data_IF_708892410972
#
_entry.id   IF_708892410972
#
_cell.length_a   1.000
_cell.length_b   1.000
_cell.length_c   1.000
_cell.angle_alpha   90.00
_cell.angle_beta   90.00
_cell.angle_gamma   90.00
#
_symmetry.space_group_name_H-M   'P 1'
#
loop_
_entity.id
_entity.type
_entity.pdbx_description
1 polymer ?
#
# COMPACT_ATOMS: atom_id res chain seq x y z
N UNK A 1 24.08 11.00 -22.26
CA UNK A 1 25.46 10.79 -22.06
C UNK A 1 26.38 11.98 -22.80
N UNK A 2 26.32 11.99 -23.78
CA UNK A 2 26.83 12.98 -24.74
C UNK A 2 26.82 14.32 -24.02
N UNK A 3 25.91 14.76 -23.94
CA UNK A 3 25.16 16.53 -23.39
C UNK A 3 25.87 16.35 -22.24
N UNK A 4 25.59 15.19 -21.20
CA UNK A 4 26.51 15.25 -20.07
C UNK A 4 27.75 15.60 -20.08
N UNK A 5 29.01 14.93 -20.66
CA UNK A 5 29.70 15.26 -20.77
C UNK A 5 30.60 16.24 -20.83
N UNK A 6 29.81 17.03 -22.30
CA UNK A 6 29.94 18.48 -22.14
C UNK A 6 29.69 18.98 -20.84
N UNK A 7 29.00 18.97 -20.30
CA UNK A 7 28.77 19.71 -18.80
C UNK A 7 30.02 19.08 -17.76
N UNK A 8 30.65 18.19 -17.81
CA UNK A 8 31.59 17.69 -16.95
C UNK A 8 30.71 16.70 -16.22
N UNK A 9 29.66 15.84 -16.63
CA UNK A 9 28.67 15.15 -15.68
C UNK A 9 28.78 14.12 -15.88
N UNK A 10 28.98 12.70 -15.29
CA UNK A 10 28.65 11.37 -15.56
C UNK A 10 27.20 10.81 -15.50
N UNK A 11 26.71 10.18 -16.73
CA UNK A 11 25.23 10.14 -16.55
C UNK A 11 25.08 8.25 -16.61
N UNK A 12 24.41 7.78 -16.07
CA UNK A 12 24.24 6.45 -15.77
C UNK A 12 22.08 6.42 -15.97
N UNK A 13 21.81 4.70 -16.55
CA UNK A 13 20.59 4.51 -16.48
C UNK A 13 20.68 3.20 -16.08
N UNK A 14 19.94 2.80 -15.52
CA UNK A 14 19.59 1.73 -14.11
C UNK A 14 18.40 0.78 -14.52
N UNK A 15 18.15 -0.40 -14.66
CA UNK A 15 16.82 -1.09 -14.73
C UNK A 15 17.01 -1.79 -13.79
N UNK A 16 15.41 -2.34 -12.75
CA UNK A 16 15.76 -3.20 -11.97
C UNK A 16 14.06 -3.88 -12.56
N UNK A 17 13.72 -5.33 -12.37
CA UNK A 17 12.69 -6.24 -12.30
C UNK A 17 12.53 -6.62 -11.04
N UNK A 18 11.21 -6.84 -10.34
CA UNK A 18 11.36 -7.51 -9.65
C UNK A 18 10.05 -8.36 -9.35
N UNK A 19 9.85 -9.31 -8.55
CA UNK A 19 8.33 -9.94 -7.99
C UNK A 19 8.74 -10.46 -6.28
N UNK A 20 7.54 -9.86 -5.84
CA UNK A 20 7.73 -9.87 -4.11
C UNK A 20 6.25 -11.08 -3.97
N UNK A 21 6.57 -11.47 -2.71
CA UNK A 21 5.18 -11.98 -2.51
C UNK A 21 4.77 -11.24 -1.34
N UNK A 22 3.01 -11.04 -1.35
CA UNK A 22 2.71 -10.08 -0.29
C UNK A 22 1.58 -10.74 0.11
N UNK A 23 1.03 -10.61 1.59
CA UNK A 23 -0.07 -11.17 2.06
C UNK A 23 0.41 -12.36 2.82
N UNK A 24 -0.60 -12.76 3.27
CA UNK A 24 -0.08 -14.14 3.96
C UNK A 24 -0.80 -14.02 5.36
N UNK A 25 -0.48 -14.78 6.78
CA UNK A 25 -0.27 -14.72 7.75
C UNK A 25 -0.46 -16.12 8.66
N UNK A 26 0.43 -16.00 9.98
CA UNK A 26 1.08 -16.99 10.47
C UNK A 26 -0.25 -17.30 11.11
N UNK A 27 -1.30 -17.21 11.22
CA UNK A 27 -2.40 -17.60 11.46
C UNK A 27 -3.20 -18.15 10.99
N UNK A 28 -2.94 -17.83 9.17
CA UNK A 28 -3.73 -18.94 7.81
C UNK A 28 -5.13 -18.14 7.66
N UNK A 29 -5.35 -17.18 8.68
CA UNK A 29 -6.36 -16.69 8.62
C UNK A 29 -6.76 -15.14 8.85
N UNK A 30 -7.67 -13.92 8.06
CA UNK A 30 -7.71 -12.59 8.17
C UNK A 30 -9.22 -12.01 8.67
N UNK A 31 -9.69 -11.71 9.74
CA UNK A 31 -10.93 -11.68 10.10
C UNK A 31 -11.30 -10.33 10.57
N UNK A 32 -12.43 -9.91 9.82
CA UNK A 32 -12.50 -8.30 9.81
C UNK A 32 -14.57 -8.35 10.35
N UNK A 33 -15.07 -7.36 11.46
CA UNK A 33 -16.23 -6.84 12.00
C UNK A 33 -16.50 -5.82 11.81
N UNK A 34 -18.13 -6.55 11.82
CA UNK A 34 -19.17 -4.94 11.35
C UNK A 34 -20.13 -4.79 12.10
N UNK A 35 -19.99 -3.72 12.99
CA UNK A 35 -20.99 -3.53 14.35
C UNK A 35 -22.02 -2.40 13.90
N UNK A 36 -23.45 -2.05 14.24
CA UNK A 36 -23.75 -1.01 14.18
C UNK A 36 -24.24 -0.10 15.46
N UNK A 37 -24.33 1.36 15.12
CA UNK A 37 -24.39 1.39 16.65
C UNK A 37 -25.42 2.42 16.50
N UNK A 38 -26.19 2.92 17.55
CA UNK A 38 -27.77 3.33 17.67
C UNK A 38 -28.19 4.38 16.57
N UNK A 39 -27.52 5.36 15.38
CA UNK A 39 -27.72 5.66 14.81
C UNK A 39 -28.02 4.11 13.29
N UNK A 40 -27.88 3.09 13.14
CA UNK A 40 -27.81 2.02 12.32
C UNK A 40 -26.63 2.05 11.51
N UNK A 41 -25.52 2.99 11.85
CA UNK A 41 -24.43 3.43 10.91
C UNK A 41 -23.65 2.70 11.35
N UNK A 42 -22.78 1.70 10.22
CA UNK A 42 -21.58 0.62 10.45
C UNK A 42 -20.31 1.31 11.19
N UNK A 43 -19.79 0.62 11.81
CA UNK A 43 -18.08 0.92 12.11
C UNK A 43 -17.79 -0.53 12.07
N UNK A 44 -16.48 -0.70 11.16
CA UNK A 44 -15.46 -1.34 10.68
C UNK A 44 -14.55 -1.87 11.59
N UNK A 45 -14.19 -3.25 11.85
CA UNK A 45 -13.35 -3.81 12.87
C UNK A 45 -12.36 -4.37 12.33
N UNK A 46 -10.61 -3.97 12.24
CA UNK A 46 -9.84 -4.83 11.65
C UNK A 46 -8.34 -4.52 12.29
N UNK A 47 -7.38 -5.82 12.06
CA UNK A 47 -6.54 -5.63 12.83
C UNK A 47 -5.28 -4.74 12.46
N UNK A 48 -5.47 -3.99 11.06
CA UNK A 48 -4.43 -3.37 10.18
C UNK A 48 -4.77 -1.73 11.35
N UNK A 49 -3.74 -1.32 11.73
CA UNK A 49 -3.71 -0.20 12.40
C UNK A 49 -2.99 1.24 11.06
N UNK A 50 -3.56 2.16 11.06
CA UNK A 50 -3.57 2.93 10.02
C UNK A 50 -1.40 4.00 10.53
N UNK A 51 -1.09 4.39 9.36
CA UNK A 51 -0.06 4.97 9.52
C UNK A 51 0.22 6.36 8.51
N UNK A 52 -0.92 6.22 7.63
CA UNK A 52 -0.57 7.17 6.93
C UNK A 52 -1.49 6.89 5.20
N UNK A 53 -1.34 5.71 5.35
CA UNK A 53 -1.64 5.16 4.19
C UNK A 53 -2.91 4.79 3.41
N UNK A 54 -3.85 5.73 4.16
CA UNK A 54 -5.37 5.68 3.49
C UNK A 54 -5.99 4.23 3.75
N UNK A 55 -5.85 3.63 4.68
CA UNK A 55 -6.63 2.30 5.58
C UNK A 55 -8.25 3.17 5.49
N UNK A 56 -8.35 4.09 6.59
CA UNK A 56 -10.06 4.62 6.92
C UNK A 56 -10.58 4.88 5.24
N UNK A 57 -9.68 5.12 4.38
CA UNK A 57 -10.67 5.69 2.59
C UNK A 57 -11.16 4.83 2.80
N UNK A 58 -9.99 3.23 2.12
CA UNK A 58 -9.94 2.54 1.61
C UNK A 58 -11.53 1.18 1.56
N UNK A 59 -11.32 1.31 3.02
CA UNK A 59 -11.64 0.41 3.91
C UNK A 59 -13.32 0.92 3.71
N UNK A 60 -13.34 2.15 4.39
CA UNK A 60 -14.96 2.88 4.12
C UNK A 60 -15.56 2.57 2.81
N UNK A 61 -14.41 3.01 2.05
CA UNK A 61 -15.11 2.87 -0.19
C UNK A 61 -15.56 1.42 0.03
N UNK A 62 -14.66 0.31 0.22
CA UNK A 62 -15.29 -0.49 -0.09
C UNK A 62 -16.30 -1.45 0.62
N UNK A 63 -16.43 -1.01 2.15
CA UNK A 63 -17.80 -1.40 2.37
C UNK A 63 -19.29 -0.54 1.94
N UNK A 64 -19.20 0.50 1.80
CA UNK A 64 -19.80 1.61 1.27
C UNK A 64 -20.52 1.65 -0.16
N UNK A 65 -20.13 0.46 -1.23
CA UNK A 65 -19.68 -0.34 -2.55
C UNK A 65 -20.54 -1.04 -2.48
N UNK A 66 -20.38 -2.12 -1.07
CA UNK A 66 -21.53 -3.28 -1.39
C UNK A 66 -22.70 -3.17 -0.42
N UNK A 67 -22.99 -2.30 0.35
CA UNK A 67 -24.06 -1.65 1.31
C UNK A 67 -25.04 -0.47 0.39
N UNK A 68 -24.30 0.22 -0.81
CA UNK A 68 -24.80 1.32 -1.12
C UNK A 68 -25.20 2.53 -0.52
N UNK A 69 -24.14 2.89 0.49
CA UNK A 69 -24.18 4.29 1.35
C UNK A 69 -23.47 5.08 0.71
N UNK A 70 -22.91 6.35 1.65
CA UNK A 70 -21.83 7.08 1.58
C UNK A 70 -20.73 6.36 2.63
N UNK A 71 -19.94 6.31 2.04
CA UNK A 71 -18.62 5.80 2.50
C UNK A 71 -18.58 7.06 4.02
N UNK A 72 -18.60 8.68 3.68
CA UNK A 72 -18.95 9.09 5.28
C UNK A 72 -19.63 8.40 6.51
N UNK A 73 -20.48 7.26 6.17
CA UNK A 73 -21.57 7.08 6.79
C UNK A 73 -21.05 6.15 7.63
N UNK A 74 -19.83 5.69 7.44
CA UNK A 74 -18.82 4.33 8.08
C UNK A 74 -17.62 5.08 9.09
N UNK A 75 -17.85 4.52 10.08
CA UNK A 75 -16.48 4.02 10.92
C UNK A 75 -15.76 3.19 10.60
N UNK A 76 -14.16 3.34 10.38
CA UNK A 76 -13.39 2.58 10.13
C UNK A 76 -12.61 2.99 12.22
N UNK A 77 -12.57 1.48 12.68
CA UNK A 77 -11.93 1.76 14.03
C UNK A 77 -10.85 0.08 13.95
N UNK A 78 -9.74 0.67 13.42
CA UNK A 78 -8.54 -0.38 13.03
C UNK A 78 -8.08 -0.27 14.95
N UNK A 79 -7.68 -1.42 14.76
CA UNK A 79 -6.62 -2.17 16.15
C UNK A 79 -7.18 -1.39 17.48
N UNK A 80 -8.80 -1.39 17.62
CA UNK A 80 -9.50 -1.22 18.55
C UNK A 80 -9.64 -1.87 19.76
N UNK A 81 -9.15 -1.07 21.29
CA UNK A 81 -9.30 -2.21 21.80
C UNK A 81 -10.14 -2.62 22.75
N UNK A 82 -11.54 -1.69 22.65
CA UNK A 82 -12.74 -2.17 23.16
C UNK A 82 -13.67 -2.71 22.00
N UNK A 83 -12.80 -2.94 20.85
CA UNK A 83 -13.45 -3.63 19.64
C UNK A 83 -13.70 -5.33 19.62
N UNK A 84 -13.99 -6.37 19.06
CA UNK A 84 -14.18 -7.44 18.68
C UNK A 84 -12.84 -8.08 18.47
N UNK A 85 -12.66 -8.96 19.56
CA UNK A 85 -11.23 -9.84 18.94
C UNK A 85 -11.36 -10.49 18.06
N UNK A 86 -9.89 -10.30 17.13
CA UNK A 86 -10.02 -10.47 16.02
C UNK A 86 -8.89 -11.54 15.85
N UNK A 87 -8.60 -12.65 14.41
CA UNK A 87 -7.64 -13.16 14.67
C UNK A 87 -7.07 -13.00 12.88
N UNK A 88 -5.74 -12.53 12.77
CA UNK A 88 -5.40 -12.23 11.43
C UNK A 88 -3.82 -11.31 12.13
N UNK A 89 -3.38 -10.65 10.70
CA UNK A 89 -2.17 -9.87 11.07
C UNK A 89 -1.99 -8.50 10.85
N UNK A 90 -1.29 -7.35 11.59
CA UNK A 90 -1.13 -6.47 11.20
C UNK A 90 -0.72 -5.92 9.74
N UNK A 91 -0.21 -5.05 9.33
CA UNK A 91 0.05 -4.25 8.20
C UNK A 91 1.72 -4.44 8.30
N UNK A 92 1.99 -5.68 7.25
CA UNK A 92 3.36 -6.41 7.13
C UNK A 92 3.10 -7.37 5.67
N UNK A 93 4.37 -7.18 5.36
CA UNK A 93 4.33 -7.47 3.85
C UNK A 93 3.14 -6.88 2.89
N UNK A 94 2.81 -5.85 2.34
CA UNK A 94 2.21 -5.60 1.84
C UNK A 94 0.46 -5.60 1.56
N UNK A 95 0.41 -6.37 2.44
CA UNK A 95 -0.86 -6.95 2.54
C UNK A 95 -2.28 -6.42 2.69
N UNK A 96 -2.10 -5.71 3.33
CA UNK A 96 -3.65 -4.54 4.39
C UNK A 96 -4.90 -4.97 3.56
N UNK A 97 -4.79 -3.96 1.98
CA UNK A 97 -6.04 -3.66 1.18
C UNK A 97 -6.12 -5.02 0.76
N UNK A 98 -5.53 -6.06 0.50
CA UNK A 98 -5.91 -7.36 0.00
C UNK A 98 -6.78 -8.17 0.93
N UNK A 99 -6.18 -8.12 2.37
CA UNK A 99 -6.59 -9.00 3.24
C UNK A 99 -7.53 -8.81 3.93
N UNK A 100 -7.26 -7.33 4.52
CA UNK A 100 -8.31 -6.98 5.73
C UNK A 100 -9.67 -6.53 4.66
N UNK A 101 -9.16 -5.65 3.44
CA UNK A 101 -10.70 -5.43 3.05
C UNK A 101 -11.33 -6.76 2.01
N UNK A 102 -10.29 -7.84 1.59
CA UNK A 102 -11.28 -8.93 1.19
C UNK A 102 -12.37 -9.34 2.13
N UNK A 103 -11.29 -9.72 3.65
CA UNK A 103 -12.36 -9.84 5.09
C UNK A 103 -13.61 -9.01 5.12
N UNK A 104 -13.35 -7.81 5.06
CA UNK A 104 -14.82 -6.41 5.08
C UNK A 104 -15.36 -6.70 3.94
N UNK A 105 -15.35 -6.78 2.93
CA UNK A 105 -16.42 -7.28 1.85
C UNK A 105 -16.90 -8.54 2.09
N UNK A 106 -16.05 -9.71 2.37
CA UNK A 106 -17.07 -10.97 2.47
C UNK A 106 -17.69 -10.95 4.28
N UNK A 107 -17.35 -9.98 4.76
CA UNK A 107 -18.25 -9.32 6.05
C UNK A 107 -19.48 -9.02 5.87
N UNK A 108 -19.34 -7.93 5.02
CA UNK A 108 -20.20 -6.59 4.44
C UNK A 108 -21.45 -8.06 3.64
N UNK A 109 -20.64 -8.35 2.69
CA UNK A 109 -22.02 -9.15 2.06
C UNK A 109 -22.81 -10.44 3.21
N UNK A 110 -22.20 -11.37 4.21
CA UNK A 110 -22.71 -11.84 5.32
C UNK A 110 -23.60 -10.94 5.93
N UNK A 111 -23.17 -9.58 6.04
CA UNK A 111 -24.50 -8.58 6.88
C UNK A 111 -25.40 -8.41 6.15
N UNK A 112 -25.36 -8.34 4.44
CA UNK A 112 -26.35 -7.84 3.63
C UNK A 112 -27.44 -9.50 3.76
N UNK A 113 -26.71 -10.67 3.30
CA UNK A 113 -27.49 -11.84 3.88
C UNK A 113 -28.38 -11.92 4.85
N UNK A 114 -27.80 -11.91 5.67
CA UNK A 114 -28.58 -11.39 7.48
C UNK A 114 -29.54 -10.58 7.25
N UNK A 115 -29.52 -9.43 6.96
CA UNK A 115 -30.52 -8.60 6.86
C UNK A 115 -31.53 -8.81 5.87
N UNK A 116 -31.20 -9.43 4.33
CA UNK A 116 -32.72 -10.16 3.81
C UNK A 116 -33.44 -10.27 4.85
N UNK A 117 -33.33 -11.56 5.72
CA UNK A 117 -33.73 -12.48 7.12
C UNK A 117 -34.76 -11.45 7.61
N UNK A 118 -34.20 -10.69 8.14
CA UNK A 118 -34.51 -9.76 9.04
C UNK A 118 -35.72 -8.62 7.90
N UNK A 119 -34.99 -8.54 6.83
CA UNK A 119 -36.13 -7.71 5.93
C UNK A 119 -37.10 -8.60 5.75
N UNK A 120 -37.45 -9.33 5.49
CA UNK A 120 -38.74 -10.49 5.68
C UNK A 120 -39.58 -10.84 6.20
N UNK A 121 -39.25 -10.68 7.67
CA UNK A 121 -39.96 -10.39 8.53
C UNK A 121 -40.81 -8.95 8.84
N UNK A 122 -39.46 -8.06 8.53
CA UNK A 122 -40.30 -6.91 8.97
C UNK A 122 -41.27 -6.36 7.68
N UNK A 123 -41.18 -6.96 6.77
CA UNK A 123 -41.79 -6.32 5.37
C UNK A 123 -43.21 -7.62 5.03
N UNK A 124 -42.93 -8.52 6.04
CA UNK A 124 -44.17 -10.22 5.77
C UNK A 124 -44.02 -10.57 4.64
N UNK A 125 -42.71 -10.45 4.05
CA UNK A 125 -42.68 -11.46 2.85
C UNK A 125 -41.38 -12.75 2.85
N UNK A 126 -41.67 -13.72 2.02
CA UNK A 126 -40.65 -14.43 2.00
C UNK A 126 -38.89 -14.12 1.31
N UNK A 127 -38.10 -13.82 2.15
CA UNK A 127 -36.85 -13.51 1.86
C UNK A 127 -36.42 -13.62 0.43
N UNK A 128 -36.85 -14.79 -0.70
CA UNK A 128 -36.60 -14.55 -2.09
C UNK A 128 -37.26 -13.86 -2.42
N UNK A 129 -38.46 -13.37 -2.07
CA UNK A 129 -38.99 -12.35 -3.05
C UNK A 129 -38.25 -10.95 -2.60
N UNK A 130 -37.17 -10.72 -1.92
CA UNK A 130 -36.07 -9.68 -1.60
C UNK A 130 -35.00 -9.41 -2.47
N UNK A 131 -34.73 -8.22 -2.79
CA UNK A 131 -33.56 -7.88 -3.61
C UNK A 131 -32.74 -6.74 -2.36
N UNK A 132 -31.77 -6.98 -2.48
CA UNK A 132 -30.76 -5.81 -1.71
C UNK A 132 -30.16 -4.83 -2.87
N UNK A 133 -30.51 -3.63 -2.87
CA UNK A 133 -29.85 -2.54 -3.84
C UNK A 133 -29.68 -0.86 -3.11
N UNK A 134 -29.11 0.09 -3.49
CA UNK A 134 -28.89 1.35 -2.54
C UNK A 134 -28.92 1.12 -1.70
N UNK A 135 -28.63 0.69 -0.48
CA UNK A 135 -29.27 0.14 0.93
C UNK A 135 -30.30 0.08 1.11
N UNK A 136 -30.87 -0.57 0.51
CA UNK A 136 -32.59 -1.01 0.60
C UNK A 136 -32.39 -2.50 0.87
N UNK A 137 -33.69 -3.38 1.43
CA UNK A 137 -34.04 -4.32 0.91
C UNK A 137 -35.89 -4.12 0.53
N UNK A 138 -35.94 -4.25 -0.78
CA UNK A 138 -36.80 -4.29 -1.48
C UNK A 138 -37.63 -5.47 -1.90
N UNK A 139 -38.96 -5.22 -2.09
CA UNK A 139 -39.76 -6.13 -2.66
C UNK A 139 -40.16 -6.33 -3.95
N UNK A 140 -38.90 -7.48 -4.78
CA UNK A 140 -39.19 -7.11 -6.26
C UNK A 140 -40.42 -7.00 -6.74
N UNK A 141 -40.19 -6.18 -7.76
CA UNK A 141 -41.97 -5.61 -8.60
C UNK A 141 -42.77 -4.40 -8.02
N UNK A 142 -42.44 -4.31 -6.47
CA UNK A 142 -42.70 -3.19 -6.01
C UNK A 142 -41.92 -2.09 -5.58
N UNK A 143 -42.53 -0.93 -4.54
CA UNK A 143 -42.05 0.27 -4.36
C UNK A 143 -41.93 0.02 -2.70
N UNK A 144 -42.49 -1.05 -2.43
CA UNK A 144 -41.87 -2.02 -0.74
C UNK A 144 -41.04 -1.97 -0.41
N UNK A 145 -40.10 -1.11 0.94
CA UNK A 145 -38.49 -0.99 0.70
C UNK A 145 -38.56 -1.22 2.42
N UNK A 146 -37.05 -1.43 2.80
CA UNK A 146 -37.08 -0.60 3.87
C UNK A 146 -35.07 -0.03 4.18
N UNK A 147 -34.64 0.27 4.60
CA UNK A 147 -33.11 0.55 4.52
C UNK A 147 -32.71 -0.25 5.51
N UNK A 148 -30.93 -0.83 5.11
CA UNK A 148 -30.53 -1.28 6.32
C UNK A 148 -29.96 -0.61 7.21
N UNK A 149 -29.81 0.58 7.79
CA UNK A 149 -29.63 1.20 8.79
C UNK A 149 -31.13 1.25 9.49
N UNK A 150 -32.20 0.96 8.82
CA UNK A 150 -33.64 0.82 9.89
C UNK A 150 -33.90 -0.49 10.73
N UNK A 151 -33.19 -1.18 9.85
CA UNK A 151 -33.28 -2.61 10.04
C UNK A 151 -32.29 -3.04 11.31
N UNK A 152 -30.79 -2.53 11.29
CA UNK A 152 -29.78 -1.78 12.03
C UNK A 152 -30.39 -1.81 13.54
N UNK A 153 -31.08 -0.69 13.35
CA UNK A 153 -31.72 0.37 14.04
C UNK A 153 -32.66 -0.94 15.20
N UNK A 154 -33.73 -1.60 14.55
CA UNK A 154 -34.94 -1.89 15.08
C UNK A 154 -34.50 -3.55 15.53
N UNK A 155 -33.51 -3.97 15.12
CA UNK A 155 -32.80 -5.43 15.41
C UNK A 155 -31.00 -5.16 16.06
N UNK A 156 -31.04 -4.11 17.26
CA UNK A 156 -29.94 -3.90 17.46
C UNK A 156 -28.85 -4.84 18.14
N UNK A 157 -27.76 -5.15 17.19
CA UNK A 157 -26.97 -6.18 17.35
C UNK A 157 -27.05 -7.69 16.38
N UNK A 158 -28.31 -7.80 16.35
CA UNK A 158 -28.70 -8.83 15.15
C UNK A 158 -27.83 -9.08 13.88
N UNK A 159 -27.06 -7.58 13.64
CA UNK A 159 -26.62 -7.45 12.31
C UNK A 159 -25.35 -7.50 12.44
N UNK A 160 -24.84 -7.43 13.91
CA UNK A 160 -23.51 -7.20 14.06
C UNK A 160 -23.03 -8.93 13.18
N UNK A 161 -21.93 -8.65 12.80
CA UNK A 161 -20.91 -9.57 11.89
C UNK A 161 -19.63 -9.84 11.97
N UNK A 162 -19.21 -11.19 12.20
CA UNK A 162 -17.75 -11.29 12.62
C UNK A 162 -17.40 -12.13 11.42
N UNK A 163 -16.56 -12.30 10.61
CA UNK A 163 -16.03 -13.00 9.50
C UNK A 163 -14.29 -13.32 9.02
N UNK A 164 -14.36 -14.86 9.07
CA UNK A 164 -12.90 -14.35 8.53
C UNK A 164 -12.98 -15.66 7.06
N UNK A 165 -11.37 -14.98 6.75
CA UNK A 165 -10.92 -15.63 5.36
C UNK A 165 -10.11 -16.66 5.34
N UNK A 166 -9.40 -17.04 4.02
CA UNK A 166 -8.00 -17.63 4.00
C UNK A 166 -7.35 -16.08 4.26
N UNK A 167 -6.01 -16.33 4.62
CA UNK A 167 -5.38 -15.00 4.41
C UNK A 167 -4.91 -15.34 3.12
N UNK A 168 -5.15 -14.39 2.22
CA UNK A 168 -4.89 -14.12 0.85
C UNK A 168 -3.24 -13.92 0.79
N UNK A 169 -2.57 -14.69 -0.28
CA UNK A 169 -1.13 -14.54 -1.01
C UNK A 169 -1.16 -13.97 -1.82
N UNK A 170 -0.69 -13.21 -3.00
CA UNK A 170 -0.24 -12.93 -4.25
C UNK A 170 1.25 -12.49 -4.17
N UNK A 171 1.30 -12.03 -5.73
CA UNK A 171 2.84 -11.92 -6.19
C UNK A 171 2.24 -10.16 -6.98
N UNK A 172 2.15 -9.08 -6.40
CA UNK A 172 3.08 -8.23 -6.87
C UNK A 172 4.39 -8.34 -7.74
N UNK A 173 4.77 -7.29 -9.00
CA UNK A 173 5.43 -7.27 -9.37
C UNK A 173 5.82 -5.60 -10.24
N UNK A 174 6.82 -5.27 -10.88
CA UNK A 174 7.27 -4.25 -11.58
C UNK A 174 8.80 -4.30 -12.32
N UNK A 175 8.81 -3.04 -13.06
CA UNK A 175 10.13 -2.72 -13.57
C UNK A 175 9.97 -1.27 -13.50
N UNK A 176 11.44 -0.77 -12.73
CA UNK A 176 11.81 0.48 -12.96
C UNK A 176 13.02 0.58 -13.73
N UNK A 177 13.18 2.22 -13.71
CA UNK A 177 14.87 2.93 -14.37
C UNK A 177 14.41 3.85 -13.79
N UNK A 178 15.69 4.49 -13.58
CA UNK A 178 15.95 5.33 -12.77
C UNK A 178 17.31 5.56 -14.06
N UNK A 179 17.40 6.95 -14.17
CA UNK A 179 18.55 7.70 -14.43
C UNK A 179 19.31 8.91 -13.44
N UNK A 180 20.18 8.97 -13.98
CA UNK A 180 21.26 9.39 -12.75
C UNK A 180 22.32 10.78 -13.45
N UNK A 181 22.85 11.83 -12.99
CA UNK A 181 23.90 12.55 -13.65
C UNK A 181 24.85 12.27 -12.13
N UNK A 182 26.44 12.90 -12.11
CA UNK A 182 27.38 12.48 -11.09
C UNK A 182 27.72 14.08 -11.70
N UNK A 183 27.49 14.63 -10.54
CA UNK A 183 29.17 15.84 -10.14
C UNK A 183 30.61 15.08 -9.89
N UNK A 184 31.62 14.52 -11.18
CA UNK A 184 32.81 13.59 -10.33
C UNK A 184 33.77 14.88 -9.68
N UNK A 185 33.53 16.24 -9.52
CA UNK A 185 34.21 17.54 -9.09
C UNK A 185 33.87 17.05 -7.54
N UNK A 186 32.19 17.27 -7.01
CA UNK A 186 31.62 17.24 -5.40
C UNK A 186 31.40 15.39 -5.57
N UNK A 187 30.97 14.92 -6.08
CA UNK A 187 30.37 13.32 -6.04
C UNK A 187 28.84 13.91 -5.50
N UNK A 188 27.90 15.05 -6.20
CA UNK A 188 26.58 14.67 -5.90
C UNK A 188 26.25 14.21 -7.08
N UNK A 189 25.25 14.04 -6.59
CA UNK A 189 23.89 12.81 -7.77
C UNK A 189 22.90 13.68 -7.98
N UNK A 190 22.36 13.75 -9.21
CA UNK A 190 20.80 14.37 -9.37
C UNK A 190 20.37 13.04 -9.95
N UNK A 191 18.79 12.85 -9.54
CA UNK A 191 18.35 11.88 -10.45
C UNK A 191 17.33 12.78 -11.28
N UNK A 192 17.54 12.35 -12.36
CA UNK A 192 17.35 13.58 -13.82
C UNK A 192 15.88 12.86 -14.08
N UNK A 193 15.46 11.36 -14.51
CA UNK A 193 14.47 10.71 -14.44
C UNK A 193 13.81 9.63 -13.80
N UNK A 194 12.78 9.21 -13.64
CA UNK A 194 12.60 8.33 -13.12
C UNK A 194 11.11 7.56 -13.26
N UNK A 195 11.23 6.14 -13.88
CA UNK A 195 9.87 5.48 -14.04
C UNK A 195 9.56 4.19 -13.67
N UNK A 196 8.42 4.06 -13.27
CA UNK A 196 8.24 2.57 -12.49
C UNK A 196 7.30 2.09 -13.16
N UNK A 197 6.70 0.97 -13.43
CA UNK A 197 5.79 0.17 -14.03
C UNK A 197 5.41 -0.79 -13.29
N UNK A 198 4.55 -0.80 -12.30
CA UNK A 198 4.13 -2.19 -11.60
C UNK A 198 2.53 -2.85 -11.62
N UNK A 199 2.72 -4.07 -11.47
CA UNK A 199 1.75 -4.93 -11.23
C UNK A 199 0.77 -4.85 -9.94
N UNK A 200 0.02 -4.19 -9.44
CA UNK A 200 -0.39 -4.01 -7.70
C UNK A 200 -2.25 -4.61 -8.24
N UNK A 201 -2.54 -5.51 -9.09
CA UNK A 201 -3.64 -6.52 -8.93
C UNK A 201 -4.40 -5.55 -9.34
N UNK A 202 -5.81 -5.48 -9.23
CA UNK A 202 -7.19 -4.53 -9.45
C UNK A 202 -6.84 -3.25 -8.38
N UNK A 203 -6.62 -2.62 -9.21
CA UNK A 203 -6.56 -0.85 -8.32
C UNK A 203 -7.73 -0.57 -7.75
N UNK A 204 -7.85 -0.05 -6.47
CA UNK A 204 -8.46 -0.04 -5.82
C UNK A 204 -9.15 2.15 -5.28
N UNK A 205 -8.12 2.36 -4.94
CA UNK A 205 -7.72 3.89 -5.12
C UNK A 205 -6.24 4.27 -5.59
N UNK A 206 -6.68 5.17 -7.04
CA UNK A 206 -5.51 5.45 -7.43
C UNK A 206 -4.60 5.93 -7.30
N UNK A 207 -4.86 6.96 -6.10
CA UNK A 207 -4.22 8.48 -5.66
C UNK A 207 -4.13 8.26 -4.17
N UNK A 208 -3.72 6.89 -3.54
CA UNK A 208 -3.39 6.31 -2.60
C UNK A 208 -2.62 5.59 -3.19
N UNK A 209 -2.54 4.75 -4.11
CA UNK A 209 -1.77 3.65 -4.74
C UNK A 209 -0.43 4.33 -5.21
N UNK A 210 -0.19 5.72 -6.13
CA UNK A 210 0.34 6.27 -6.65
C UNK A 210 0.92 6.91 -5.27
N UNK A 211 0.94 7.40 -4.28
CA UNK A 211 1.10 7.91 -2.70
C UNK A 211 1.71 7.02 -2.45
N UNK A 212 1.59 5.55 -2.46
CA UNK A 212 2.01 4.26 -1.92
C UNK A 212 3.46 4.01 -2.57
N UNK A 213 3.87 3.78 -3.85
CA UNK A 213 4.84 3.50 -4.95
C UNK A 213 5.58 5.12 -5.05
N UNK A 214 5.17 5.92 -4.80
CA UNK A 214 6.28 7.65 -4.87
C UNK A 214 6.88 7.20 -3.87
N UNK A 215 5.92 7.08 -2.27
CA UNK A 215 6.67 7.32 -1.08
C UNK A 215 7.69 6.08 -0.97
N UNK A 216 7.16 5.05 -0.99
CA UNK A 216 8.33 3.66 -1.41
C UNK A 216 9.64 3.96 -2.46
N UNK A 217 9.35 4.44 -3.43
CA UNK A 217 10.59 5.23 -4.13
C UNK A 217 11.76 5.57 -3.64
N UNK A 218 10.83 7.13 -3.17
CA UNK A 218 11.59 8.14 -2.14
C UNK A 218 12.73 7.11 -0.93
N UNK A 219 11.66 6.34 -0.15
CA UNK A 219 12.33 5.56 0.70
C UNK A 219 13.57 4.51 0.23
N UNK A 220 13.38 3.93 -0.86
CA UNK A 220 14.25 3.40 -1.64
C UNK A 220 15.56 4.16 -2.14
N UNK A 221 15.18 5.62 -2.42
CA UNK A 221 16.68 6.09 -2.66
C UNK A 221 17.06 6.94 -1.40
N UNK A 222 16.40 7.05 -0.16
CA UNK A 222 17.00 7.42 0.72
C UNK A 222 17.88 6.28 1.28
N UNK A 223 17.93 5.12 1.30
CA UNK A 223 18.81 3.64 1.89
C UNK A 223 20.06 3.60 0.81
N UNK A 224 19.81 4.31 -0.63
CA UNK A 224 20.79 4.30 -1.31
C UNK A 224 22.11 5.28 -1.62
N UNK A 225 21.20 6.69 -1.70
CA UNK A 225 21.90 7.57 -1.18
C UNK A 225 22.68 8.24 -0.23
N UNK A 226 21.72 8.30 0.93
CA UNK A 226 22.07 8.77 2.35
C UNK A 226 21.75 8.30 3.44
N UNK A 227 20.92 7.45 4.31
CA UNK A 227 20.83 6.72 5.07
C UNK A 227 21.95 5.84 5.43
N UNK A 228 22.30 6.19 6.94
CA UNK A 228 23.51 5.15 7.86
C UNK A 228 23.41 4.97 8.84
N UNK A 229 23.54 4.13 9.50
CA UNK A 229 23.28 3.92 10.84
C UNK A 229 24.98 3.29 11.29
N UNK A 230 25.30 4.69 12.02
CA UNK A 230 26.88 3.95 12.47
C UNK A 230 26.95 3.86 13.68
N UNK A 231 27.63 3.05 13.96
CA UNK A 231 27.77 2.54 15.37
C UNK A 231 29.56 2.96 15.96
N UNK A 232 30.03 3.29 17.44
CA UNK A 232 31.20 3.36 17.67
C UNK A 232 31.70 1.85 17.95
N UNK A 233 32.92 1.52 18.81
CA UNK A 233 33.42 0.35 18.97
C UNK A 233 33.10 -0.52 19.97
N UNK A 234 31.88 0.41 20.90
CA UNK A 234 31.38 0.05 21.94
C UNK A 234 29.76 -0.30 21.65
N UNK A 235 29.37 -0.15 20.17
CA UNK A 235 27.78 -0.60 19.98
C UNK A 235 26.82 0.44 20.03
N UNK A 236 27.33 2.25 20.29
CA UNK A 236 26.73 2.94 20.62
C UNK A 236 25.88 3.56 19.46
N UNK A 237 25.34 4.12 18.93
CA UNK A 237 24.95 4.88 17.78
C UNK A 237 25.14 5.59 18.06
N UNK A 238 25.95 6.56 16.82
CA UNK A 238 26.43 7.32 16.59
C UNK A 238 25.23 8.43 15.65
N UNK A 239 24.71 7.80 14.71
CA UNK A 239 23.43 8.59 14.07
C UNK A 239 22.11 7.95 14.61
N UNK A 240 21.86 8.58 16.19
CA UNK A 240 20.37 8.60 16.37
C UNK A 240 19.41 9.45 16.76
N UNK A 241 19.95 10.98 15.97
CA UNK A 241 19.00 11.75 15.49
C UNK A 241 18.90 11.85 14.26
N UNK A 242 17.94 13.06 14.22
CA UNK A 242 17.39 13.53 12.90
C UNK A 242 18.84 14.54 12.26
N UNK A 243 19.56 15.21 12.80
CA UNK A 243 20.71 15.85 12.59
C UNK A 243 22.03 15.27 12.58
N UNK A 244 21.76 13.91 12.67
CA UNK A 244 22.90 12.96 12.51
C UNK A 244 22.35 11.80 11.13
N UNK A 245 21.53 11.42 11.33
CA UNK A 245 20.39 10.90 10.18
C UNK A 245 19.56 11.24 9.17
N UNK A 246 20.87 10.87 7.94
CA UNK A 246 19.98 11.94 6.69
C UNK A 246 19.10 11.16 6.29
N UNK A 247 17.65 11.47 6.42
CA UNK A 247 16.53 10.88 5.74
C UNK A 247 16.59 12.10 4.48
N UNK A 248 15.91 11.26 3.12
CA UNK A 248 15.27 12.08 2.60
C UNK A 248 14.74 12.60 2.45
N UNK A 249 14.77 14.17 1.54
CA UNK A 249 14.12 15.25 1.45
C UNK A 249 13.00 15.45 0.53
N UNK A 250 11.73 16.12 0.81
CA UNK A 250 11.01 16.21 -0.51
C UNK A 250 11.27 16.36 -2.01
N UNK A 251 13.00 16.86 -2.01
CA UNK A 251 13.62 17.76 -3.29
C UNK A 251 14.42 16.66 -3.89
N UNK A 252 14.68 15.74 -3.09
CA UNK A 252 14.83 14.85 -3.56
C UNK A 252 14.96 14.05 -4.76
N UNK A 253 13.30 13.56 -4.63
CA UNK A 253 12.94 13.16 -6.45
C UNK A 253 12.05 14.43 -6.48
N UNK A 254 11.64 14.74 -7.54
CA UNK A 254 10.90 15.69 -8.19
C UNK A 254 9.81 15.52 -8.56
N UNK A 255 9.62 14.60 -9.57
CA UNK A 255 8.95 13.48 -10.24
C UNK A 255 8.97 12.02 -10.38
N UNK A 256 8.54 11.11 -10.74
CA UNK A 256 8.50 10.21 -10.94
C UNK A 256 7.45 9.79 -12.12
N UNK A 257 7.53 8.94 -13.08
CA UNK A 257 6.50 8.74 -14.13
C UNK A 257 5.68 7.63 -13.83
N UNK A 258 4.42 7.27 -13.07
CA UNK A 258 4.05 5.83 -12.68
C UNK A 258 3.32 5.26 -13.83
N UNK A 259 3.45 3.99 -13.78
CA UNK A 259 2.39 3.07 -15.11
C UNK A 259 1.89 2.18 -14.29
N UNK A 260 0.69 1.65 -15.04
CA UNK A 260 0.43 0.23 -14.33
C UNK A 260 0.05 -0.92 -15.16
N UNK A 261 0.32 -1.99 -15.52
CA UNK A 261 0.32 -2.99 -15.61
C UNK A 261 -0.28 -3.92 -14.90
N UNK A 262 -1.91 -3.64 -14.64
CA UNK A 262 -2.53 -4.25 -13.93
C UNK A 262 -2.91 -5.69 -14.48
N UNK A 263 -2.56 -6.56 -13.69
CA UNK A 263 -3.00 -8.33 -13.70
C UNK A 263 -3.67 -8.92 -12.46
N UNK A 264 -5.28 -8.69 -12.43
CA UNK A 264 -6.47 -9.04 -11.44
C UNK A 264 -5.73 -10.61 -10.32
N UNK A 265 -5.38 -10.50 -9.25
CA UNK A 265 -4.78 -11.88 -8.19
C UNK A 265 -6.42 -12.46 -8.03
N UNK A 266 -5.96 -14.23 -8.80
CA UNK A 266 -7.18 -15.18 -8.56
C UNK A 266 -7.63 -15.34 -6.82
N UNK A 267 -6.38 -15.02 -5.99
CA UNK A 267 -6.20 -15.38 -4.82
C UNK A 267 -7.34 -14.48 -3.66
N UNK A 268 -7.43 -13.65 -4.05
CA UNK A 268 -8.49 -12.89 -2.83
C UNK A 268 -9.87 -11.83 -3.81
N UNK A 269 -10.60 -11.59 -2.94
CA UNK A 269 -12.18 -10.89 -3.35
C UNK A 269 -12.00 -9.84 -4.24
N UNK A 270 -10.59 -9.01 -3.58
CA UNK A 270 -10.75 -7.86 -4.30
C UNK A 270 -9.98 -8.02 -5.81
N UNK A 271 -8.99 -8.86 -6.54
CA UNK A 271 -8.45 -8.94 -7.39
C UNK A 271 -6.83 -8.00 -6.95
N UNK A 272 -6.94 -7.66 -5.64
CA UNK A 272 -5.45 -7.24 -5.87
C UNK A 272 -4.47 -7.60 -5.50
N UNK A 273 -3.52 -6.83 -5.66
CA UNK A 273 -1.67 -7.23 -4.92
C UNK A 273 -1.38 -6.28 -3.99
N UNK A 274 -1.04 -6.88 -2.82
CA UNK A 274 0.36 -5.65 -2.71
C UNK A 274 0.73 -4.37 -3.23
N UNK A 275 1.06 -3.12 -2.86
CA UNK A 275 1.65 -1.96 -2.94
C UNK A 275 2.65 -1.24 -2.36
N UNK A 276 2.46 -1.81 -0.84
CA UNK A 276 3.32 -1.02 0.12
C UNK A 276 4.81 -1.08 -0.06
N UNK A 277 5.02 -2.15 -0.58
CA UNK A 277 6.60 -2.08 -0.42
C UNK A 277 7.39 -1.98 -2.03
N UNK A 278 6.44 -2.54 -2.68
CA UNK A 278 7.05 -2.04 -4.62
C UNK A 278 7.58 -0.80 -4.83
N UNK A 279 7.34 0.31 -4.49
CA UNK A 279 8.25 1.42 -5.20
C UNK A 279 9.90 1.37 -4.15
N UNK A 280 9.69 0.90 -3.00
CA UNK A 280 11.10 0.54 -2.45
C UNK A 280 11.84 -0.81 -3.33
N UNK A 281 11.12 -1.73 -3.40
CA UNK A 281 11.99 -2.92 -4.02
C UNK A 281 12.32 -2.63 -5.75
N UNK A 282 11.91 -1.74 -6.09
CA UNK A 282 11.79 -1.25 -7.45
C UNK A 282 13.15 -0.70 -7.32
N UNK A 283 13.63 0.49 -6.45
CA UNK A 283 14.15 1.52 -6.82
C UNK A 283 15.61 1.50 -6.18
N UNK A 284 15.88 0.32 -5.36
CA UNK A 284 16.95 -0.03 -4.66
C UNK A 284 17.89 0.09 -5.97
N UNK A 285 17.54 -1.73 -6.39
CA UNK A 285 18.38 -1.76 -7.57
C UNK A 285 18.64 -0.87 -8.46
N UNK A 286 17.48 -0.37 -9.33
CA UNK A 286 17.08 0.69 -10.46
C UNK A 286 18.44 1.47 -9.85
N UNK A 287 18.27 2.45 -8.92
CA UNK A 287 19.17 3.60 -8.48
C UNK A 287 20.47 2.92 -8.32
N UNK A 288 20.68 1.71 -7.91
CA UNK A 288 22.43 1.38 -7.88
C UNK A 288 22.65 1.00 -9.08
N UNK A 289 21.95 0.42 -9.57
CA UNK A 289 22.56 0.18 -11.20
C UNK A 289 22.71 1.56 -12.15
N UNK A 290 21.50 2.25 -11.91
CA UNK A 290 21.77 3.45 -12.92
C UNK A 290 23.40 4.38 -12.16
N UNK A 291 24.13 3.96 -10.82
CA UNK A 291 24.72 4.83 -10.39
C UNK A 291 26.02 3.79 -11.11
N UNK A 292 26.20 2.62 -10.89
CA UNK A 292 27.44 1.61 -11.12
C UNK A 292 27.49 2.07 -12.77
N UNK A 293 26.20 2.11 -13.47
CA UNK A 293 26.83 2.27 -15.06
C UNK A 293 27.06 4.03 -15.00
N UNK A 294 26.97 4.56 -14.20
CA UNK A 294 27.85 6.26 -14.80
C UNK A 294 29.02 6.52 -14.19
N UNK A 295 29.17 5.61 -13.40
CA UNK A 295 30.82 5.04 -12.78
C UNK A 295 31.49 4.40 -13.56
N UNK A 296 31.05 2.97 -14.39
CA UNK A 296 31.70 1.63 -15.05
C UNK A 296 32.59 2.67 -16.04
N UNK A 297 32.92 3.85 -16.79
CA UNK A 297 33.87 4.20 -17.79
C UNK A 297 35.18 4.71 -17.04
N UNK A 298 34.96 4.91 -15.41
CA UNK A 298 35.91 4.99 -14.45
C UNK A 298 36.81 3.82 -14.09
N UNK A 299 36.09 2.52 -14.73
CA UNK A 299 36.96 1.25 -13.87
C UNK A 299 35.93 0.30 -12.70
N UNK A 300 34.91 1.74 -11.94
CA UNK A 300 34.40 1.55 -10.70
C UNK A 300 32.78 0.53 -10.96
N UNK A 301 33.37 -0.65 -10.66
CA UNK A 301 32.06 -2.11 -11.16
C UNK A 301 31.16 -2.15 -9.69
N UNK A 302 31.97 -1.44 -8.69
CA UNK A 302 30.44 -1.99 -7.49
C UNK A 302 31.33 -0.75 -6.42
N UNK A 303 30.11 -0.58 -5.74
CA UNK A 303 30.73 0.37 -4.49
C UNK A 303 29.13 0.56 -3.15
N UNK A 304 29.71 0.28 -2.22
CA UNK A 304 28.45 -0.09 -1.10
C UNK A 304 28.01 1.38 -0.79
N UNK A 305 26.59 0.92 -0.02
CA UNK A 305 25.68 1.98 -0.13
C UNK A 305 26.32 2.54 1.44
N UNK A 306 25.94 4.10 1.58
CA UNK A 306 25.00 4.45 1.49
C UNK A 306 26.22 5.36 -0.26
N UNK A 307 25.96 5.53 -1.20
CA UNK A 307 26.66 6.28 -2.75
C UNK A 307 26.49 7.85 -1.94
N UNK A 308 27.09 7.86 -0.78
CA UNK A 308 27.44 9.63 -0.54
C UNK A 308 27.79 9.91 -0.95
N UNK A 309 27.98 11.99 -1.30
CA UNK A 309 28.51 12.50 -2.19
C UNK A 309 30.15 11.88 -1.96
N UNK A 310 30.27 11.88 -0.70
CA UNK A 310 31.51 11.75 -0.56
C UNK A 310 32.54 10.39 -0.68
N UNK A 311 31.53 9.34 -0.17
CA UNK A 311 32.04 8.06 -0.66
C UNK A 311 32.30 7.92 -2.57
N UNK A 312 31.26 8.34 -3.09
CA UNK A 312 31.85 8.88 -4.75
C UNK A 312 32.96 9.20 -5.02
N UNK A 313 32.98 10.52 -4.23
CA UNK A 313 33.73 11.41 -5.03
C UNK A 313 35.23 10.65 -4.49
N UNK A 314 35.40 9.71 -3.29
CA UNK A 314 36.79 9.22 -3.20
C UNK A 314 36.56 8.08 -4.05
N UNK A 315 35.86 7.23 -4.71
CA UNK A 315 35.94 6.16 -5.07
C UNK A 315 36.36 6.79 -7.02
N UNK A 316 35.86 8.03 -7.40
CA UNK A 316 36.29 8.57 -8.88
C UNK A 316 37.67 8.95 -8.47
N UNK A 317 37.89 9.42 -7.53
CA UNK A 317 39.78 10.14 -7.13
C UNK A 317 40.74 8.96 -7.02
N UNK A 318 40.10 7.51 -6.36
CA UNK A 318 40.71 6.35 -6.32
C UNK A 318 41.15 5.80 -7.92
N UNK A 319 40.16 5.91 -8.63
CA UNK A 319 39.86 5.25 -9.94
C UNK A 319 41.10 6.39 -10.97
N UNK A 320 41.08 7.75 -10.41
CA UNK A 320 41.89 8.74 -11.10
C UNK A 320 43.32 8.53 -10.92
N UNK A 321 43.84 7.49 -10.38
CA UNK A 321 45.75 7.25 -9.75
C UNK A 321 46.44 5.98 -10.43
#
# INVERSE_FOLDING_TARGET
>A
RELSRRKNRLRGIGCAVFVEPSGGSSHGEEQAAIKFGESGNPSLFVLSGPSGQGHETVFADLVAREFGISPDSISVRPSDPEGPKLTGGGTVGSRSTMAHGSALVATARAVVKKGLDLAAKELEVAAADLEFAAGKYRVKGTDMAITFQEIARRYRGELDTLQGIAAPLAFPGGAHVAEVEIDPETGVIDIVDYVAVDDCGRVINETLLHGQIFGGIVQGIGQVLLEHAVYDDSGQILTGSFMDYAMPKPEILRDARLYEHNVPSPTNLLGAKGAGEAGTTGAIPALANALIDALRPLGIHELDFPYSPARVWQAIRAAAR
#
